data_IF_377259011893
#
_entry.id   IF_377259011893
#
_cell.length_a   1.000
_cell.length_b   1.000
_cell.length_c   1.000
_cell.angle_alpha   90.00
_cell.angle_beta   90.00
_cell.angle_gamma   90.00
#
_symmetry.space_group_name_H-M   'P 1'
#
loop_
_entity.id
_entity.type
_entity.pdbx_description
1 polymer ?
#
# COMPACT_ATOMS: atom_id res chain seq x y z
N UNK A 1 -13.54 -1.66 -12.51
CA UNK A 1 -13.23 -1.33 -11.67
C UNK A 1 -12.17 -1.51 -10.64
N UNK A 2 -11.59 -0.37 -10.63
CA UNK A 2 -9.96 -0.23 -9.95
C UNK A 2 -10.03 -0.73 -8.80
N UNK A 3 -9.41 -1.77 -8.16
CA UNK A 3 -8.98 -2.36 -7.07
C UNK A 3 -8.16 -1.54 -6.09
N UNK A 4 -8.60 -1.41 -5.11
CA UNK A 4 -7.42 -0.64 -4.23
C UNK A 4 -7.73 -1.27 -2.90
N UNK A 5 -6.16 -1.43 -2.46
CA UNK A 5 -5.66 -2.34 -0.74
C UNK A 5 -5.26 -0.75 -0.03
N UNK A 6 -6.03 -0.78 1.13
CA UNK A 6 -5.53 0.18 2.44
C UNK A 6 -4.63 -0.49 2.96
N UNK A 7 -3.11 0.00 3.37
CA UNK A 7 -2.32 -0.44 4.07
C UNK A 7 -1.37 0.62 5.01
N UNK A 8 -2.21 0.63 6.44
CA UNK A 8 -2.22 1.79 7.30
C UNK A 8 -2.10 0.70 8.75
N UNK A 9 -1.35 1.08 9.64
CA UNK A 9 -1.41 0.39 11.24
C UNK A 9 -2.25 1.35 12.19
N UNK A 10 -3.12 1.99 11.45
CA UNK A 10 -4.06 3.11 12.42
C UNK A 10 -5.40 2.86 11.93
N UNK A 11 -6.00 2.55 12.71
CA UNK A 11 -7.68 1.95 12.12
C UNK A 11 -8.42 3.09 11.76
N UNK A 12 -8.32 4.48 12.13
CA UNK A 12 -8.46 5.71 11.88
C UNK A 12 -8.71 5.66 10.34
N UNK A 13 -7.14 5.78 9.70
CA UNK A 13 -6.90 6.59 8.59
C UNK A 13 -6.94 5.25 7.97
N UNK A 14 -7.27 4.07 7.90
CA UNK A 14 -7.76 2.71 7.40
C UNK A 14 -9.28 3.62 6.83
N UNK A 15 -10.24 3.36 7.77
CA UNK A 15 -11.44 3.60 7.70
C UNK A 15 -12.10 4.75 7.20
N UNK A 16 -11.16 6.23 7.29
CA UNK A 16 -11.32 7.29 6.57
C UNK A 16 -10.77 7.11 5.29
N UNK A 17 -9.88 6.50 4.94
CA UNK A 17 -9.24 6.57 3.23
C UNK A 17 -10.54 5.56 2.80
N UNK A 18 -10.69 4.49 3.59
CA UNK A 18 -11.67 3.70 2.54
C UNK A 18 -13.05 4.29 2.35
N UNK A 19 -13.40 5.00 3.00
CA UNK A 19 -15.00 6.17 3.13
C UNK A 19 -14.83 6.46 1.72
N UNK A 20 -13.39 7.62 1.84
CA UNK A 20 -13.39 8.32 0.81
C UNK A 20 -12.83 8.02 -0.64
N UNK A 21 -12.62 6.90 -0.38
CA UNK A 21 -12.21 6.11 -1.89
C UNK A 21 -13.70 5.37 -2.02
N UNK A 22 -14.74 5.10 -1.60
CA UNK A 22 -15.76 4.20 -1.91
C UNK A 22 -16.44 5.35 -2.56
N UNK A 23 -16.26 6.71 -1.86
CA UNK A 23 -17.13 7.59 -2.62
C UNK A 23 -16.95 8.15 -4.45
N UNK A 24 -16.26 7.51 -4.63
CA UNK A 24 -15.95 7.41 -6.48
C UNK A 24 -15.92 6.36 -6.58
N UNK A 25 -16.32 6.76 -8.41
CA UNK A 25 -16.94 5.63 -9.12
C UNK A 25 -16.08 4.94 -9.55
N UNK A 26 -16.09 4.11 -9.78
CA UNK A 26 -15.00 3.55 -10.01
C UNK A 26 -13.43 2.67 -9.56
N UNK A 27 -14.22 2.98 -8.19
CA UNK A 27 -12.64 2.24 -6.87
C UNK A 27 -13.78 1.44 -6.26
N UNK A 28 -12.80 0.92 -5.66
CA UNK A 28 -13.25 -0.25 -5.03
C UNK A 28 -12.37 -1.01 -3.62
N UNK A 29 -12.64 -0.87 -2.90
CA UNK A 29 -11.55 -1.07 -1.64
C UNK A 29 -11.99 -2.51 -1.36
N UNK A 30 -11.02 -3.33 -1.59
CA UNK A 30 -11.05 -4.60 -1.58
C UNK A 30 -10.58 -5.43 -0.67
N UNK A 31 -9.48 -4.69 -0.05
CA UNK A 31 -8.72 -5.12 1.41
C UNK A 31 -8.48 -4.24 2.30
N UNK A 32 -8.19 -4.43 3.40
CA UNK A 32 -7.19 -3.69 4.00
C UNK A 32 -6.19 -4.09 5.02
N UNK A 33 -5.15 -3.52 5.44
CA UNK A 33 -4.29 -4.46 6.17
C UNK A 33 -3.36 -3.52 7.03
N UNK A 34 -3.02 -3.97 8.44
CA UNK A 34 -2.66 -3.28 9.35
C UNK A 34 -1.02 -3.63 9.60
N UNK A 35 -0.60 -4.50 8.57
CA UNK A 35 0.99 -4.27 8.21
C UNK A 35 1.58 -5.04 7.26
N UNK A 36 2.54 -5.17 6.91
CA UNK A 36 3.02 -5.90 5.88
C UNK A 36 2.75 -7.49 5.51
N UNK A 37 2.95 -7.80 6.74
CA UNK A 37 2.16 -9.45 6.94
C UNK A 37 0.83 -9.59 6.23
N UNK A 38 0.11 -8.77 6.92
CA UNK A 38 -1.35 -8.89 6.15
C UNK A 38 -1.46 -8.35 4.74
N UNK A 39 -0.81 -7.90 4.26
CA UNK A 39 -0.73 -7.09 3.25
C UNK A 39 -0.28 -8.26 1.93
N UNK A 40 0.76 -9.00 2.68
CA UNK A 40 1.16 -9.88 1.73
C UNK A 40 0.26 -10.94 1.79
N UNK A 41 -0.46 -11.66 2.77
CA UNK A 41 -1.59 -12.40 2.69
C UNK A 41 -2.75 -12.21 2.03
N UNK A 42 -3.20 -10.96 1.86
CA UNK A 42 -4.35 -10.19 1.10
C UNK A 42 -4.37 -9.91 -0.15
N UNK A 43 -2.79 -9.39 -0.67
CA UNK A 43 -2.71 -9.52 -1.99
C UNK A 43 -2.97 -11.11 -2.59
N UNK A 44 -1.74 -11.96 -2.20
CA UNK A 44 -2.46 -13.29 -2.17
C UNK A 44 -3.75 -14.04 -2.90
N UNK A 45 -4.51 -13.49 -1.53
CA UNK A 45 -5.99 -13.58 -1.67
C UNK A 45 -7.04 -13.08 -2.64
N UNK A 46 -6.11 -12.01 -3.35
CA UNK A 46 -6.90 -10.96 -4.49
C UNK A 46 -6.02 -10.17 -4.21
N UNK A 47 -5.86 -9.84 -5.85
CA UNK A 47 -4.43 -8.92 -6.07
C UNK A 47 -5.19 -8.19 -6.84
N UNK A 48 -4.80 -6.53 -5.92
CA UNK A 48 -5.17 -5.59 -6.22
C UNK A 48 -4.58 -4.71 -7.43
N UNK A 49 -5.28 -3.57 -7.92
CA UNK A 49 -4.62 -2.89 -8.80
C UNK A 49 -3.46 -1.92 -8.11
N UNK A 50 -3.96 -1.26 -6.85
CA UNK A 50 -3.29 -0.50 -6.60
C UNK A 50 -3.22 -0.30 -5.00
N UNK A 51 -2.21 -0.61 -4.08
CA UNK A 51 -1.57 -0.63 -2.61
C UNK A 51 -1.63 1.19 -2.20
N UNK A 52 -2.27 1.56 -1.21
CA UNK A 52 -1.60 2.77 -0.46
C UNK A 52 -1.66 2.52 0.49
N UNK A 53 -0.22 2.38 0.80
CA UNK A 53 0.97 1.73 1.56
C UNK A 53 1.47 2.99 2.75
N UNK A 54 1.52 2.63 3.74
CA UNK A 54 2.34 3.65 4.44
C UNK A 54 3.21 3.04 4.77
N UNK A 55 4.35 3.54 5.00
CA UNK A 55 5.40 3.58 4.96
C UNK A 55 5.86 3.03 6.57
N UNK A 56 5.29 3.48 7.52
CA UNK A 56 5.71 3.26 9.39
C UNK A 56 4.49 2.15 9.42
N UNK A 57 4.71 0.73 9.21
CA UNK A 57 3.88 -0.32 9.83
C UNK A 57 4.72 -1.34 10.65
N UNK A 58 3.80 -1.78 11.68
CA UNK A 58 4.85 -3.33 12.78
C UNK A 58 5.29 -3.77 11.70
N UNK A 59 6.06 -4.99 12.34
CA UNK A 59 6.85 -6.33 11.72
C UNK A 59 7.45 -5.63 10.45
N UNK A 60 6.96 -5.73 9.46
CA UNK A 60 7.17 -5.15 8.18
C UNK A 60 7.13 -4.26 7.24
N UNK A 61 7.79 -3.20 7.41
CA UNK A 61 7.44 -1.72 7.11
C UNK A 61 7.30 -1.38 5.57
N UNK A 62 6.48 -0.57 5.43
CA UNK A 62 6.19 -0.19 3.90
C UNK A 62 7.16 -0.15 2.64
N UNK A 63 8.36 0.23 3.23
CA UNK A 63 9.66 -0.03 2.03
C UNK A 63 9.88 -1.52 2.17
N UNK A 64 10.01 -2.06 2.78
CA UNK A 64 10.25 -3.55 3.03
C UNK A 64 8.98 -4.30 1.68
N UNK A 65 8.09 -4.25 2.09
CA UNK A 65 6.59 -4.73 1.72
C UNK A 65 6.46 -4.15 0.44
N UNK A 66 6.98 -2.98 0.01
CA UNK A 66 6.69 -2.81 -1.49
C UNK A 66 8.06 -3.60 -2.13
N UNK A 67 9.17 -4.12 -1.84
CA UNK A 67 9.83 -4.45 -2.43
C UNK A 67 9.55 -5.78 -2.98
N UNK A 68 9.12 -6.40 -1.73
CA UNK A 68 8.38 -7.95 -1.77
C UNK A 68 7.55 -7.84 -2.52
N UNK A 69 6.59 -7.15 -2.76
CA UNK A 69 5.58 -7.38 -3.87
C UNK A 69 5.70 -6.82 -5.34
N UNK A 70 6.92 -6.16 -5.20
CA UNK A 70 7.21 -5.30 -6.91
C UNK A 70 8.00 -6.75 -7.17
N UNK A 71 9.05 -7.46 -6.29
CA UNK A 71 9.24 -8.96 -6.89
C UNK A 71 8.48 -9.77 -7.44
N UNK A 72 7.45 -9.98 -6.89
CA UNK A 72 6.29 -11.24 -6.97
C UNK A 72 5.04 -10.66 -7.97
N UNK A 73 4.85 -9.61 -7.46
CA UNK A 73 3.18 -8.74 -8.65
C UNK A 73 4.02 -7.48 -9.22
N UNK A 74 4.84 -7.90 -10.04
CA UNK A 74 5.42 -6.36 -10.85
C UNK A 74 4.00 -5.46 -11.69
N UNK A 75 2.46 -6.35 -11.58
CA UNK A 75 2.15 -5.23 -12.33
C UNK A 75 1.34 -4.39 -10.90
N UNK A 76 1.49 -4.70 -10.06
CA UNK A 76 0.78 -4.03 -8.39
C UNK A 76 1.06 -2.96 -8.47
N UNK A 77 0.50 -1.79 -8.81
CA UNK A 77 1.14 -0.10 -8.35
C UNK A 77 0.87 -0.02 -6.70
N UNK A 78 1.96 0.42 -6.24
CA UNK A 78 1.77 1.32 -4.68
C UNK A 78 2.57 2.75 -4.64
N UNK A 79 1.50 3.21 -4.37
CA UNK A 79 1.23 4.13 -3.90
C UNK A 79 1.39 4.91 -2.13
N UNK A 80 2.80 5.28 -1.75
CA UNK A 80 3.30 5.35 -0.16
C UNK A 80 2.56 6.62 -0.52
N UNK A 81 2.08 6.54 1.18
CA UNK A 81 1.54 7.37 2.16
C UNK A 81 2.39 7.79 3.19
N UNK A 82 2.80 8.52 2.77
CA UNK A 82 3.74 9.40 3.98
C UNK A 82 2.53 10.04 4.76
N UNK A 83 2.77 10.42 6.37
CA UNK A 83 2.54 11.66 6.99
C UNK A 83 3.96 12.34 7.35
N UNK A 84 4.67 11.93 7.27
CA UNK A 84 5.85 12.16 8.10
C UNK A 84 6.88 12.92 7.67
N UNK A 85 7.93 12.94 8.33
CA UNK A 85 9.07 13.59 9.27
C UNK A 85 10.34 13.16 8.61
N UNK A 86 10.01 11.62 8.09
CA UNK A 86 11.40 11.09 8.18
C UNK A 86 11.75 10.98 6.42
N UNK A 87 12.58 12.06 6.48
CA UNK A 87 12.83 11.63 4.91
C UNK A 87 13.68 10.77 4.07
N UNK A 88 14.28 10.06 5.68
CA UNK A 88 15.13 8.71 4.80
C UNK A 88 14.01 7.79 4.45
N UNK A 89 13.02 7.18 4.92
CA UNK A 89 12.25 6.54 4.66
C UNK A 89 11.56 6.92 2.95
N UNK A 90 10.78 7.91 2.63
CA UNK A 90 10.46 9.11 1.99
C UNK A 90 11.00 8.79 0.69
N UNK A 91 12.24 9.06 0.83
CA UNK A 91 13.62 9.08 0.08
C UNK A 91 13.69 7.50 -0.62
N UNK A 92 13.83 6.37 0.30
CA UNK A 92 13.68 4.95 0.27
C UNK A 92 12.72 4.74 -0.38
N UNK A 93 11.25 4.68 -0.56
CA UNK A 93 10.26 4.60 -0.62
C UNK A 93 9.88 5.06 -2.23
N UNK A 94 10.48 6.36 -2.42
CA UNK A 94 10.83 6.90 -3.97
C UNK A 94 11.00 5.93 -5.12
N UNK A 95 12.70 6.17 -4.13
CA UNK A 95 13.67 4.53 -5.27
C UNK A 95 13.30 3.86 -5.72
N UNK A 96 12.63 3.05 -4.70
CA UNK A 96 11.54 2.14 -4.91
C UNK A 96 10.96 1.80 -5.73
N UNK A 97 10.41 2.93 -5.84
CA UNK A 97 8.86 2.83 -6.98
C UNK A 97 9.28 3.44 -8.42
N UNK A 98 10.82 3.99 -8.33
CA UNK A 98 11.40 4.92 -9.87
C UNK A 98 12.06 3.60 -10.62
N UNK A 99 12.72 2.76 -9.49
CA UNK A 99 13.14 1.76 -9.98
C UNK A 99 12.43 0.40 -10.85
N UNK A 100 11.15 0.23 -10.00
CA UNK A 100 10.43 -0.60 -10.62
C UNK A 100 10.18 -0.60 -12.07
N UNK A 101 10.23 -1.39 -13.16
CA UNK A 101 10.15 -1.24 -14.04
C UNK A 101 8.47 -0.99 -14.39
N UNK A 102 8.42 -0.10 -15.48
CA UNK A 102 7.64 0.29 -15.71
C UNK A 102 6.52 -0.83 -16.74
#
# INVERSE_FOLDING_TARGET
MIKVMIADDQELIRQSLQIVLEMKEGIEVTATAKDGREVIQEVRKDKPDVILMDVRMPEMDGVQCTQIIKEQYPDVKIIILTTFDDDEYVYNAFCLLYTSPS
#
